data_IF_516772286695
#
_entry.id   IF_516772286695
#
_cell.length_a   1.000
_cell.length_b   1.000
_cell.length_c   1.000
_cell.angle_alpha   90.00
_cell.angle_beta   90.00
_cell.angle_gamma   90.00
#
_symmetry.space_group_name_H-M   'P 1'
#
loop_
_entity.id
_entity.type
_entity.pdbx_description
1 polymer ?
#
# COMPACT_ATOMS: atom_id res chain seq x y z
N UNK A 1 12.69 -35.19 12.70
CA UNK A 1 12.24 -34.57 13.79
C UNK A 1 12.28 -33.12 14.07
N UNK A 2 10.68 -32.19 13.86
CA UNK A 2 10.99 -30.80 14.39
C UNK A 2 12.02 -30.31 14.69
N UNK A 3 12.54 -29.45 14.89
CA UNK A 3 13.08 -28.60 15.91
C UNK A 3 12.14 -27.32 16.19
N UNK A 4 12.82 -26.69 17.17
CA UNK A 4 12.76 -25.40 17.51
C UNK A 4 12.23 -24.69 16.03
N UNK A 5 13.64 -24.46 15.49
CA UNK A 5 13.64 -23.31 13.97
C UNK A 5 12.35 -24.16 13.21
N UNK A 6 12.17 -24.83 13.02
CA UNK A 6 10.90 -25.50 12.45
C UNK A 6 9.70 -24.77 13.03
N UNK A 7 9.04 -25.32 14.07
CA UNK A 7 7.85 -24.49 14.83
C UNK A 7 8.38 -23.00 14.71
N UNK A 8 9.21 -22.37 14.73
CA UNK A 8 8.99 -20.78 14.72
C UNK A 8 9.58 -20.45 13.17
N UNK A 9 9.50 -21.27 12.42
CA UNK A 9 9.12 -20.76 10.80
C UNK A 9 7.94 -20.88 10.52
N UNK A 10 7.27 -22.13 11.05
CA UNK A 10 5.71 -22.36 10.87
C UNK A 10 4.98 -20.98 11.68
N UNK A 11 5.36 -20.27 12.78
CA UNK A 11 4.58 -19.53 12.95
C UNK A 11 5.08 -18.09 12.31
N UNK A 12 6.63 -18.03 12.07
CA UNK A 12 6.66 -16.74 10.94
C UNK A 12 5.47 -16.69 10.03
N UNK A 13 5.63 -17.76 8.90
CA UNK A 13 4.57 -17.86 7.58
C UNK A 13 3.14 -17.83 8.22
N UNK A 14 2.49 -18.06 8.92
CA UNK A 14 1.33 -17.90 9.94
C UNK A 14 0.81 -16.36 9.58
N UNK A 15 1.95 -15.66 10.11
CA UNK A 15 2.09 -14.55 10.67
C UNK A 15 2.15 -13.77 8.80
N UNK A 16 2.86 -13.77 8.31
CA UNK A 16 3.16 -13.55 6.76
C UNK A 16 1.90 -13.70 5.72
N UNK A 17 1.41 -14.51 5.93
CA UNK A 17 0.41 -15.05 5.40
C UNK A 17 -0.93 -14.65 5.88
N UNK A 18 -0.90 -14.05 6.66
CA UNK A 18 -2.14 -13.12 7.33
C UNK A 18 -2.08 -11.76 6.76
N UNK A 19 -0.43 -11.26 6.99
CA UNK A 19 -0.37 -9.56 6.46
C UNK A 19 -0.60 -9.53 5.03
N UNK A 20 -0.37 -10.43 4.48
CA UNK A 20 -0.16 -10.37 2.96
C UNK A 20 -1.87 -10.34 2.35
N UNK A 21 -2.54 -11.28 3.15
CA UNK A 21 -4.01 -11.45 2.91
C UNK A 21 -4.70 -10.31 3.27
N UNK A 22 -4.20 -9.33 4.35
CA UNK A 22 -4.47 -8.27 5.27
C UNK A 22 -4.66 -6.84 3.72
N UNK A 23 -3.44 -7.20 3.74
CA UNK A 23 -2.59 -6.14 2.25
C UNK A 23 -2.91 -6.06 0.99
N UNK A 24 -3.75 -7.41 0.67
CA UNK A 24 -4.08 -7.19 -0.80
C UNK A 24 -5.83 -6.63 -0.68
N UNK A 25 -5.46 -5.39 -0.40
CA UNK A 25 -6.54 -4.09 -0.95
C UNK A 25 -6.75 -3.93 -2.57
N UNK A 26 -7.96 -3.61 -3.07
CA UNK A 26 -8.04 -3.64 -4.33
C UNK A 26 -7.64 -1.88 -4.63
N UNK A 27 -6.82 -2.02 -5.64
CA UNK A 27 -6.04 -0.50 -5.98
C UNK A 27 -7.08 -0.32 -7.26
N UNK A 28 -7.58 1.40 -6.26
CA UNK A 28 -8.32 2.02 -6.84
C UNK A 28 -7.82 2.42 -9.11
N UNK A 29 -8.03 1.90 -9.75
CA UNK A 29 -7.85 2.42 -10.85
C UNK A 29 -7.82 4.03 -11.42
N UNK A 30 -6.74 4.64 -11.82
CA UNK A 30 -7.03 5.94 -11.98
C UNK A 30 -7.13 6.60 -13.83
N UNK A 31 -7.51 7.38 -13.44
CA UNK A 31 -7.58 8.15 -15.16
C UNK A 31 -6.95 9.04 -14.99
N UNK A 32 -6.59 9.93 -16.63
CA UNK A 32 -5.52 10.79 -16.90
C UNK A 32 -6.05 12.14 -16.71
N UNK A 33 -5.91 12.93 -16.23
CA UNK A 33 -6.24 14.39 -16.35
C UNK A 33 -5.79 15.50 -15.44
N UNK A 34 -6.60 16.79 -14.77
CA UNK A 34 -6.04 17.52 -14.41
C UNK A 34 -6.21 17.32 -12.92
N UNK A 35 -5.64 17.38 -11.98
CA UNK A 35 -5.89 17.28 -10.18
C UNK A 35 -6.37 18.50 -10.34
N UNK A 36 -8.15 18.12 -9.08
CA UNK A 36 -9.12 19.14 -8.64
C UNK A 36 -8.29 19.88 -7.38
N UNK A 37 -7.29 19.39 -6.49
CA UNK A 37 -6.85 20.27 -5.58
C UNK A 37 -5.48 21.16 -6.11
N UNK A 38 -4.42 20.46 -6.74
CA UNK A 38 -3.89 21.57 -7.10
C UNK A 38 -3.26 22.02 -8.58
N UNK A 39 -4.46 21.64 -9.73
CA UNK A 39 -4.35 22.11 -11.05
C UNK A 39 -3.28 21.33 -12.01
N UNK A 40 -2.70 20.46 -11.13
CA UNK A 40 -1.70 19.64 -12.36
C UNK A 40 -2.52 18.25 -13.00
N UNK A 41 -1.88 18.54 -14.22
CA UNK A 41 -1.45 17.14 -15.04
C UNK A 41 -1.13 16.26 -14.35
N UNK A 42 -2.16 14.82 -14.31
CA UNK A 42 -1.42 13.41 -13.82
C UNK A 42 -1.96 12.30 -14.65
N UNK A 43 -1.20 11.64 -15.05
CA UNK A 43 -1.50 10.61 -15.89
C UNK A 43 -2.29 9.57 -14.91
N UNK A 44 -2.35 9.65 -13.52
CA UNK A 44 -3.00 8.63 -12.46
C UNK A 44 -4.00 9.66 -11.67
N UNK A 45 -4.89 10.32 -11.85
CA UNK A 45 -6.01 10.72 -10.71
C UNK A 45 -6.64 9.77 -9.80
N UNK A 46 -6.86 9.57 -9.11
CA UNK A 46 -7.74 8.45 -8.32
C UNK A 46 -8.94 9.80 -7.38
N UNK A 47 -9.86 9.19 -7.74
CA UNK A 47 -11.38 10.50 -7.01
C UNK A 47 -10.66 12.02 -7.84
N UNK A 48 -10.59 12.12 -8.68
CA UNK A 48 -10.05 13.26 -8.79
C UNK A 48 -8.58 14.26 -8.35
N UNK A 49 -8.34 13.41 -7.55
CA UNK A 49 -6.83 13.34 -7.14
C UNK A 49 -5.12 12.79 -7.43
N UNK A 50 -4.61 13.43 -7.35
CA UNK A 50 -2.84 12.94 -7.85
C UNK A 50 -2.85 12.44 -6.81
N UNK A 51 -1.49 11.87 -6.55
CA UNK A 51 -0.65 10.60 -5.36
C UNK A 51 -0.20 11.85 -4.78
N UNK A 52 0.52 13.34 -5.08
CA UNK A 52 1.08 13.99 -3.60
C UNK A 52 0.09 14.49 -2.80
N UNK A 53 -1.47 14.91 -3.33
CA UNK A 53 -2.06 15.47 -2.88
C UNK A 53 -3.74 14.21 -2.11
N UNK A 54 -3.73 13.34 -2.60
CA UNK A 54 -4.56 12.48 -1.58
C UNK A 54 -3.54 11.44 -0.95
N UNK A 55 -2.40 11.32 -0.74
CA UNK A 55 -1.44 10.47 -0.03
C UNK A 55 -1.19 11.70 1.26
N UNK A 56 -1.20 10.86 2.30
CA UNK A 56 -0.27 11.60 3.50
C UNK A 56 1.43 11.48 3.22
N UNK A 57 1.65 13.03 3.53
CA UNK A 57 2.99 13.11 3.48
C UNK A 57 3.21 12.40 5.36
N UNK A 58 4.65 11.65 4.18
CA UNK A 58 5.47 10.72 5.27
C UNK A 58 6.76 12.12 5.76
N UNK A 59 5.94 12.00 7.12
CA UNK A 59 7.07 12.85 8.05
C UNK A 59 8.24 12.14 7.64
N UNK A 60 9.48 12.31 7.73
CA UNK A 60 10.82 11.71 7.83
C UNK A 60 10.90 11.81 9.52
N UNK A 61 10.50 11.00 10.42
CA UNK A 61 11.44 11.11 11.37
C UNK A 61 12.86 10.92 11.52
N UNK A 62 13.47 12.10 11.76
CA UNK A 62 14.48 12.38 12.26
C UNK A 62 15.06 11.25 13.46
#
# INVERSE_FOLDING_TARGET
MADIADFANDIAQAHLDRNIAAARQPILVGVAGECEDCGEDSPRLVHGRCAPCREPKRIRRY
#
